data_IF_903943117300
#
_entry.id   IF_903943117300
#
_cell.length_a   1.000
_cell.length_b   1.000
_cell.length_c   1.000
_cell.angle_alpha   90.00
_cell.angle_beta   90.00
_cell.angle_gamma   90.00
#
_symmetry.space_group_name_H-M   'P 1'
#
loop_
_entity.id
_entity.type
_entity.pdbx_description
1 polymer ?
#
# COMPACT_ATOMS: atom_id res chain seq x y z
N UNK A 1 19.37 51.60 -30.69
CA UNK A 1 19.66 50.66 -29.33
C UNK A 1 18.40 49.77 -29.30
N UNK A 2 19.07 49.00 -29.23
CA UNK A 2 18.38 47.42 -28.76
C UNK A 2 17.04 47.26 -29.90
N UNK A 3 16.90 45.97 -30.35
CA UNK A 3 16.99 44.74 -29.10
C UNK A 3 16.75 43.60 -30.85
N UNK A 4 17.30 42.28 -30.36
CA UNK A 4 16.54 40.80 -30.94
C UNK A 4 17.09 40.23 -32.23
N UNK A 5 17.52 38.74 -32.33
CA UNK A 5 17.47 37.99 -31.62
C UNK A 5 18.62 36.99 -31.84
N UNK A 6 19.17 36.03 -31.56
CA UNK A 6 19.02 34.99 -30.82
C UNK A 6 18.84 33.60 -32.16
N UNK A 7 19.90 33.14 -32.55
CA UNK A 7 19.45 31.43 -32.81
C UNK A 7 21.06 30.64 -32.09
N UNK A 8 20.68 29.63 -31.57
CA UNK A 8 21.49 28.72 -30.74
C UNK A 8 21.04 27.83 -31.07
N UNK A 9 21.85 27.36 -32.64
CA UNK A 9 22.18 26.11 -32.99
C UNK A 9 23.43 25.29 -31.83
N UNK A 10 23.41 25.15 -30.98
CA UNK A 10 24.42 23.89 -30.19
C UNK A 10 24.74 22.90 -30.99
N UNK A 11 25.40 22.91 -31.79
CA UNK A 11 25.41 21.73 -33.30
C UNK A 11 26.40 20.72 -31.96
N UNK A 12 25.86 19.33 -31.99
CA UNK A 12 26.12 18.22 -31.48
C UNK A 12 27.69 17.93 -32.48
N UNK A 13 28.80 17.29 -31.82
CA UNK A 13 29.87 16.95 -32.08
C UNK A 13 29.97 15.77 -32.79
N UNK A 14 29.62 15.03 -33.73
CA UNK A 14 30.22 13.77 -34.22
C UNK A 14 30.06 13.84 -35.84
N UNK A 15 30.72 14.61 -36.58
CA UNK A 15 30.38 14.46 -38.36
C UNK A 15 31.49 13.88 -38.87
N UNK A 16 32.62 13.06 -38.16
CA UNK A 16 33.16 12.62 -39.05
C UNK A 16 33.48 11.02 -39.08
N UNK A 17 32.30 10.47 -38.65
CA UNK A 17 32.00 8.36 -38.71
C UNK A 17 31.65 8.30 -40.01
N UNK A 18 32.50 7.45 -41.06
CA UNK A 18 31.53 6.69 -41.73
C UNK A 18 30.36 5.92 -41.63
N UNK A 19 29.32 5.96 -42.50
CA UNK A 19 27.91 5.23 -42.49
C UNK A 19 28.16 3.71 -41.68
N UNK A 20 29.07 2.98 -42.33
CA UNK A 20 29.93 2.21 -42.05
C UNK A 20 29.67 1.48 -40.40
N UNK A 21 30.95 2.65 -40.23
CA UNK A 21 31.41 2.79 -38.42
C UNK A 21 30.56 3.02 -37.59
N UNK A 22 29.08 4.40 -38.33
CA UNK A 22 28.38 4.62 -37.55
C UNK A 22 26.89 2.98 -36.96
N UNK A 23 27.12 2.38 -38.13
CA UNK A 23 26.06 1.27 -38.14
C UNK A 23 27.00 0.15 -37.08
N UNK A 24 27.90 -0.08 -37.02
CA UNK A 24 28.82 -0.68 -36.16
C UNK A 24 29.21 -0.24 -34.71
N UNK A 25 28.98 0.69 -34.80
CA UNK A 25 29.16 1.58 -33.16
C UNK A 25 27.59 1.17 -32.34
N UNK A 26 26.53 1.29 -33.11
CA UNK A 26 25.82 0.92 -33.02
C UNK A 26 25.14 -0.19 -32.33
N UNK A 27 25.46 -1.52 -33.34
CA UNK A 27 25.86 -2.66 -32.75
C UNK A 27 26.61 -3.68 -31.59
N UNK A 28 26.94 -2.58 -31.19
CA UNK A 28 28.29 -2.85 -30.29
C UNK A 28 27.34 -3.14 -28.93
N UNK A 29 26.28 -2.15 -29.03
CA UNK A 29 25.65 -2.09 -27.61
C UNK A 29 25.05 -3.74 -27.58
N UNK A 30 25.22 -4.02 -26.60
CA UNK A 30 24.27 -5.54 -26.42
C UNK A 30 22.56 -5.27 -26.46
N UNK A 31 22.03 -4.62 -25.70
CA UNK A 31 20.17 -4.56 -26.11
C UNK A 31 20.08 -4.25 -27.33
N UNK A 32 20.70 -3.58 -28.25
CA UNK A 32 20.60 -3.22 -29.52
C UNK A 32 20.96 -4.79 -30.34
N UNK A 33 21.85 -4.89 -29.85
CA UNK A 33 22.48 -6.44 -30.91
C UNK A 33 21.31 -7.34 -30.59
N UNK A 34 20.51 -7.42 -29.04
CA UNK A 34 19.95 -8.46 -29.03
C UNK A 34 18.55 -8.20 -29.51
N UNK A 35 18.07 -6.93 -29.83
CA UNK A 35 16.70 -5.91 -30.10
C UNK A 35 16.99 -6.78 -32.08
N UNK A 36 17.89 -6.56 -32.71
CA UNK A 36 17.94 -6.63 -33.86
C UNK A 36 18.04 -8.26 -34.40
N UNK A 37 18.37 -8.97 -33.78
CA UNK A 37 18.57 -10.49 -33.62
C UNK A 37 17.10 -11.02 -33.76
N UNK A 38 16.00 -10.42 -32.27
CA UNK A 38 14.76 -11.26 -31.94
C UNK A 38 13.52 -9.92 -33.25
N UNK A 39 13.62 -9.31 -33.53
CA UNK A 39 13.06 -8.71 -34.73
C UNK A 39 13.72 -9.01 -36.37
N UNK A 40 15.29 -9.74 -36.20
CA UNK A 40 15.38 -10.07 -37.76
C UNK A 40 15.74 -9.12 -38.63
N UNK A 41 16.10 -7.89 -37.60
CA UNK A 41 16.53 -6.34 -39.05
C UNK A 41 17.45 -6.85 -39.99
N UNK A 42 17.25 -6.16 -40.94
CA UNK A 42 18.37 -6.12 -42.35
C UNK A 42 19.29 -5.19 -42.13
N UNK A 43 20.67 -5.52 -42.46
CA UNK A 43 21.67 -4.37 -42.49
C UNK A 43 20.76 -2.78 -43.04
N UNK A 44 19.86 -2.93 -44.01
CA UNK A 44 18.95 -1.91 -44.86
C UNK A 44 18.25 -1.51 -43.78
N UNK A 45 17.43 -2.09 -43.04
CA UNK A 45 16.43 -1.64 -41.92
C UNK A 45 17.43 -0.92 -41.26
N UNK A 46 18.63 -1.61 -41.06
CA UNK A 46 19.41 -0.28 -39.55
C UNK A 46 19.89 0.94 -39.85
N UNK A 47 20.36 0.93 -41.00
CA UNK A 47 20.92 1.73 -41.62
C UNK A 47 19.35 2.86 -42.14
N UNK A 48 18.44 2.34 -42.39
CA UNK A 48 17.42 3.77 -42.48
C UNK A 48 16.88 3.80 -41.08
N UNK A 49 17.12 3.33 -40.17
CA UNK A 49 16.72 3.79 -38.35
C UNK A 49 18.03 4.29 -37.92
N UNK A 50 18.90 4.65 -38.40
CA UNK A 50 19.96 4.56 -37.95
C UNK A 50 20.10 5.60 -36.42
N UNK A 51 19.48 6.55 -36.93
CA UNK A 51 19.39 7.83 -36.28
C UNK A 51 18.46 7.17 -34.81
N UNK A 52 17.54 6.64 -34.97
CA UNK A 52 16.70 5.84 -33.40
C UNK A 52 17.49 5.52 -33.13
N UNK A 53 18.81 3.87 -33.29
CA UNK A 53 19.30 3.44 -32.62
C UNK A 53 20.29 4.44 -31.79
N UNK A 54 21.09 5.55 -32.72
CA UNK A 54 21.71 6.25 -31.85
C UNK A 54 21.28 6.88 -30.53
N UNK A 55 20.09 7.29 -30.46
CA UNK A 55 19.12 8.30 -29.95
C UNK A 55 18.93 7.18 -28.50
N UNK A 56 18.44 5.70 -29.07
CA UNK A 56 18.85 4.73 -27.90
C UNK A 56 19.96 4.71 -27.52
N UNK A 57 20.94 4.46 -27.86
CA UNK A 57 22.31 4.46 -27.71
C UNK A 57 22.67 5.13 -26.43
N UNK A 58 22.66 6.68 -26.53
CA UNK A 58 22.96 7.83 -26.18
C UNK A 58 21.89 8.12 -24.80
N UNK A 59 21.04 7.91 -24.73
CA UNK A 59 19.93 7.77 -24.26
C UNK A 59 20.53 5.98 -22.64
N UNK A 60 20.21 5.49 -23.34
CA UNK A 60 21.12 3.89 -22.53
C UNK A 60 22.04 4.12 -22.06
N UNK A 61 22.89 4.74 -22.47
CA UNK A 61 24.08 5.14 -21.55
C UNK A 61 24.13 6.02 -20.49
N UNK A 62 23.47 6.89 -20.75
CA UNK A 62 22.86 7.91 -19.40
C UNK A 62 22.27 7.07 -18.36
N UNK A 63 21.69 5.85 -18.53
CA UNK A 63 21.14 5.27 -17.44
C UNK A 63 22.09 3.71 -17.00
N UNK A 64 23.01 3.73 -17.48
CA UNK A 64 23.80 2.39 -17.27
C UNK A 64 24.76 3.18 -15.79
N UNK A 65 25.37 4.34 -15.54
CA UNK A 65 25.77 5.08 -14.63
C UNK A 65 24.79 6.08 -13.96
N UNK A 66 23.38 5.65 -14.00
CA UNK A 66 22.41 6.01 -12.95
C UNK A 66 22.49 6.75 -11.82
N UNK A 67 22.52 7.89 -10.97
CA UNK A 67 22.99 8.01 -9.64
C UNK A 67 21.53 8.24 -8.87
N UNK A 68 19.97 7.68 -9.73
CA UNK A 68 19.23 7.88 -8.63
C UNK A 68 18.19 8.80 -9.65
N UNK A 69 16.90 8.76 -9.04
CA UNK A 69 15.61 9.80 -9.72
C UNK A 69 16.17 11.25 -8.98
N UNK A 70 17.15 11.57 -8.19
CA UNK A 70 17.58 12.96 -8.04
C UNK A 70 17.83 13.89 -8.55
N UNK A 71 19.21 13.07 -9.06
CA UNK A 71 19.77 12.85 -10.81
C UNK A 71 19.49 12.95 -11.90
N UNK A 72 19.05 12.59 -12.40
CA UNK A 72 18.18 11.73 -13.51
C UNK A 72 18.99 12.30 -14.56
N UNK A 73 19.63 11.87 -15.59
CA UNK A 73 20.02 12.64 -16.64
C UNK A 73 19.42 12.55 -17.98
N UNK A 74 18.46 11.79 -17.69
CA UNK A 74 17.19 11.91 -19.02
C UNK A 74 16.28 12.61 -19.14
N UNK A 75 15.71 13.00 -20.34
CA UNK A 75 14.75 14.30 -20.48
C UNK A 75 13.67 14.07 -20.04
N UNK A 76 13.44 13.14 -19.95
CA UNK A 76 12.22 12.96 -18.81
C UNK A 76 12.44 11.70 -17.71
N UNK A 77 12.14 12.99 -16.79
CA UNK A 77 13.02 11.96 -15.17
C UNK A 77 11.99 10.91 -14.88
N UNK A 78 12.93 9.75 -14.14
CA UNK A 78 12.74 8.36 -14.17
C UNK A 78 12.12 7.40 -15.28
N UNK A 79 12.48 7.89 -16.27
CA UNK A 79 12.08 7.26 -17.76
C UNK A 79 13.39 6.87 -18.40
N UNK A 80 13.14 5.00 -18.65
CA UNK A 80 14.59 4.36 -19.71
C UNK A 80 13.71 4.51 -20.72
N UNK A 81 14.62 4.15 -21.83
CA UNK A 81 14.89 4.26 -23.39
C UNK A 81 14.48 2.77 -23.28
N UNK A 82 13.41 2.10 -24.31
CA UNK A 82 13.94 1.06 -24.96
C UNK A 82 13.29 1.05 -26.27
N UNK A 83 14.03 0.02 -27.18
CA UNK A 83 13.24 -0.10 -28.54
C UNK A 83 12.05 -1.11 -28.72
N UNK A 84 11.57 -0.54 -29.33
CA UNK A 84 10.32 -1.06 -30.15
C UNK A 84 9.98 -1.38 -31.05
N UNK A 85 9.17 -2.56 -31.70
CA UNK A 85 8.60 -2.85 -33.04
C UNK A 85 7.18 -2.47 -33.25
N UNK A 86 6.72 -1.70 -33.19
CA UNK A 86 4.98 -1.27 -33.22
C UNK A 86 4.74 -1.40 -34.64
N UNK A 87 3.70 -1.91 -34.64
CA UNK A 87 3.07 -2.87 -35.92
C UNK A 87 3.88 -2.99 -37.18
N UNK A 88 5.18 -3.54 -36.97
CA UNK A 88 6.14 -2.86 -38.01
C UNK A 88 6.94 -1.93 -38.52
N UNK A 89 7.36 -1.23 -37.09
CA UNK A 89 8.06 0.32 -37.48
C UNK A 89 8.80 0.19 -36.22
N UNK A 90 9.76 0.51 -36.39
CA UNK A 90 10.83 0.55 -35.42
C UNK A 90 10.49 2.12 -34.23
N UNK A 91 10.57 2.15 -33.46
CA UNK A 91 10.01 2.83 -32.49
C UNK A 91 11.02 2.94 -30.94
N UNK A 92 11.42 4.38 -30.46
CA UNK A 92 12.05 4.43 -29.29
C UNK A 92 10.98 4.64 -28.50
N UNK A 93 10.74 3.96 -27.68
CA UNK A 93 9.38 4.18 -26.61
C UNK A 93 10.31 4.80 -25.17
N UNK A 94 9.21 4.48 -24.22
CA UNK A 94 10.12 5.21 -22.88
C UNK A 94 9.13 4.02 -21.94
N UNK A 95 9.45 4.11 -20.67
CA UNK A 95 8.99 3.39 -19.46
C UNK A 95 9.45 3.82 -18.37
N UNK A 96 8.75 3.50 -17.26
CA UNK A 96 9.63 3.75 -15.69
C UNK A 96 10.83 3.03 -15.57
N UNK A 97 12.18 3.94 -15.34
CA UNK A 97 13.17 3.00 -14.70
C UNK A 97 12.67 2.47 -13.65
N UNK A 98 14.18 1.81 -12.87
CA UNK A 98 13.67 0.45 -12.19
C UNK A 98 13.52 1.59 -10.44
N UNK A 99 14.12 3.01 -10.55
CA UNK A 99 13.77 3.88 -9.62
C UNK A 99 12.46 4.09 -9.47
N UNK A 100 11.86 4.82 -10.63
CA UNK A 100 11.26 5.24 -10.80
C UNK A 100 9.63 4.40 -10.66
N UNK A 101 9.83 2.92 -10.86
CA UNK A 101 8.77 1.79 -10.35
C UNK A 101 8.90 1.70 -8.93
N UNK A 102 10.04 1.65 -8.32
CA UNK A 102 10.01 1.68 -6.96
C UNK A 102 9.31 2.69 -5.86
N UNK A 103 9.49 3.76 -6.29
CA UNK A 103 8.74 5.04 -6.17
C UNK A 103 6.98 4.47 -6.76
N UNK A 104 6.84 4.14 -7.38
CA UNK A 104 5.37 3.76 -7.81
C UNK A 104 4.97 2.75 -6.54
N UNK A 105 5.47 2.30 -7.03
CA UNK A 105 4.88 0.87 -5.89
C UNK A 105 4.96 0.83 -4.51
N UNK A 106 5.31 2.05 -4.23
CA UNK A 106 5.84 2.65 -2.78
C UNK A 106 4.36 3.43 -2.51
N UNK A 107 4.03 4.32 -3.54
CA UNK A 107 2.97 4.87 -3.83
C UNK A 107 1.73 4.19 -3.76
N UNK A 108 1.56 3.25 -4.13
CA UNK A 108 0.50 1.95 -4.77
C UNK A 108 0.56 1.28 -3.69
N UNK A 109 1.59 0.92 -2.82
CA UNK A 109 1.21 0.53 -1.35
C UNK A 109 0.68 1.44 -0.25
N UNK A 110 0.88 2.34 -0.60
CA UNK A 110 0.43 3.56 0.52
C UNK A 110 -1.19 4.18 0.35
N UNK A 111 -1.46 3.72 -1.35
CA UNK A 111 -2.85 3.87 -1.60
C UNK A 111 -3.84 3.01 -1.05
N UNK A 112 -3.07 1.76 -1.35
CA UNK A 112 -3.76 0.22 -0.46
C UNK A 112 -3.92 0.66 1.14
N UNK A 113 -3.31 1.45 2.00
CA UNK A 113 -3.23 1.81 3.19
C UNK A 113 -4.52 2.89 3.81
N UNK A 114 -5.60 2.84 3.82
CA UNK A 114 -6.49 3.91 4.10
C UNK A 114 -6.62 4.03 5.73
N UNK A 115 -6.53 5.31 6.16
CA UNK A 115 -7.03 5.52 7.71
C UNK A 115 -7.82 6.38 7.50
N UNK A 116 -9.03 5.53 8.58
CA UNK A 116 -10.35 6.52 8.92
C UNK A 116 -9.98 7.30 10.63
N UNK A 117 -9.49 8.23 10.34
CA UNK A 117 -9.20 9.30 11.79
C UNK A 117 -7.61 9.64 11.49
N UNK A 118 -6.80 9.75 12.87
CA UNK A 118 -5.67 10.37 12.73
C UNK A 118 -4.46 8.96 12.26
N UNK A 119 -3.83 9.03 11.15
CA UNK A 119 -2.67 8.08 11.01
C UNK A 119 -1.83 8.52 11.90
N UNK A 120 -1.04 7.22 12.54
CA UNK A 120 0.26 6.97 13.32
C UNK A 120 1.43 7.98 12.63
N UNK A 121 1.38 9.55 12.78
CA UNK A 121 2.86 10.47 12.08
C UNK A 121 3.91 9.84 13.14
N UNK A 122 5.26 9.44 11.82
CA UNK A 122 6.39 9.42 12.47
C UNK A 122 6.27 7.47 12.03
N UNK A 123 5.58 6.95 12.23
CA UNK A 123 5.72 5.33 12.40
C UNK A 123 6.33 4.99 11.40
N UNK A 124 7.65 4.17 11.65
CA UNK A 124 8.64 2.95 10.70
C UNK A 124 8.01 1.67 11.04
N UNK A 125 7.56 0.94 9.51
CA UNK A 125 7.11 -0.50 9.56
C UNK A 125 8.24 -1.25 10.40
N UNK A 126 9.87 -0.91 10.05
CA UNK A 126 10.64 -1.74 11.03
C UNK A 126 10.73 -1.57 12.75
N UNK A 127 10.40 -0.99 13.34
CA UNK A 127 10.14 0.06 14.57
C UNK A 127 9.51 -1.08 15.26
N UNK A 128 9.75 -2.17 15.04
CA UNK A 128 8.98 -3.41 16.12
C UNK A 128 9.99 -3.81 17.57
N UNK A 129 10.09 -3.48 18.62
CA UNK A 129 10.85 -4.01 19.91
C UNK A 129 10.30 -5.47 19.68
N UNK A 130 11.66 -6.13 19.69
CA UNK A 130 11.55 -7.83 19.83
C UNK A 130 12.10 -7.84 21.20
N UNK A 131 10.86 -8.71 21.69
CA UNK A 131 11.29 -9.48 22.74
C UNK A 131 9.94 -10.16 23.83
N UNK A 132 10.54 -11.29 24.57
CA UNK A 132 9.98 -12.31 24.99
C UNK A 132 8.36 -12.06 25.20
N UNK A 133 8.01 -11.04 25.91
CA UNK A 133 6.69 -10.99 25.80
C UNK A 133 6.07 -10.73 24.54
N UNK A 134 6.31 -10.33 23.63
CA UNK A 134 5.99 -10.19 22.36
C UNK A 134 5.83 -11.51 21.23
N UNK A 135 6.82 -12.40 21.68
CA UNK A 135 7.06 -13.61 20.84
C UNK A 135 6.13 -14.01 20.26
N UNK A 136 4.58 -14.24 21.10
CA UNK A 136 3.38 -15.13 20.77
C UNK A 136 2.64 -14.03 19.61
N UNK A 137 2.50 -12.92 19.56
CA UNK A 137 1.61 -12.02 18.57
C UNK A 137 2.54 -11.49 17.85
N UNK A 138 3.57 -11.49 17.70
CA UNK A 138 4.63 -11.90 16.28
C UNK A 138 5.08 -12.84 15.48
N UNK A 139 4.55 -14.28 16.39
CA UNK A 139 4.37 -15.32 15.83
C UNK A 139 2.81 -15.69 15.37
N UNK A 140 2.04 -15.22 15.27
CA UNK A 140 0.69 -14.90 15.14
C UNK A 140 0.65 -13.88 13.87
N UNK A 141 1.31 -13.17 14.39
CA UNK A 141 0.96 -12.22 12.93
C UNK A 141 1.81 -12.60 11.65
N UNK A 142 3.12 -13.06 12.12
CA UNK A 142 3.47 -13.80 10.93
C UNK A 142 3.36 -15.24 10.11
N UNK A 143 2.33 -15.46 10.77
CA UNK A 143 1.77 -16.99 10.56
C UNK A 143 0.30 -16.10 9.87
N UNK A 144 -0.41 -15.69 9.99
CA UNK A 144 -1.14 -14.74 9.02
C UNK A 144 -0.63 -14.20 7.96
N UNK A 145 0.26 -13.41 7.60
CA UNK A 145 0.86 -13.10 6.50
C UNK A 145 1.44 -14.40 5.84
N UNK A 146 2.22 -14.98 6.18
CA UNK A 146 2.99 -15.80 5.54
C UNK A 146 1.51 -17.56 4.44
N UNK A 147 0.04 -16.75 5.11
CA UNK A 147 -1.01 -18.12 4.67
C UNK A 147 -1.64 -17.17 3.81
N UNK A 148 -1.72 -15.48 3.83
CA UNK A 148 -2.36 -14.39 3.02
C UNK A 148 -2.33 -14.75 1.53
N UNK A 149 -3.69 -14.97 0.67
CA UNK A 149 -5.01 -14.49 1.09
C UNK A 149 -5.78 -15.63 1.69
N UNK A 150 -5.40 -16.52 2.23
CA UNK A 150 -6.58 -17.95 2.64
C UNK A 150 -7.18 -17.33 3.45
N UNK A 151 -8.50 -17.36 3.68
CA UNK A 151 -9.55 -17.13 4.72
C UNK A 151 -8.52 -17.54 6.18
N UNK A 152 -8.48 -16.90 7.23
CA UNK A 152 -8.19 -17.14 8.55
C UNK A 152 -8.57 -16.21 9.97
N UNK A 153 -8.64 -16.14 10.95
CA UNK A 153 -9.27 -15.45 12.20
C UNK A 153 -8.01 -14.63 12.00
N UNK A 154 -8.51 -13.27 12.86
CA UNK A 154 -7.38 -12.18 12.79
C UNK A 154 -7.07 -11.99 14.12
N UNK A 155 -7.07 -11.35 14.82
CA UNK A 155 -6.54 -10.82 16.06
C UNK A 155 -6.83 -10.01 16.82
N UNK A 156 -7.60 -10.27 18.16
CA UNK A 156 -7.87 -9.10 19.03
C UNK A 156 -6.88 -8.68 19.96
N UNK A 157 -6.16 -8.07 19.93
CA UNK A 157 -5.01 -7.91 20.70
C UNK A 157 -5.21 -6.45 21.79
N UNK A 158 -4.97 -7.06 23.40
CA UNK A 158 -5.57 -6.42 24.00
C UNK A 158 -4.87 -6.29 25.33
N UNK A 159 -4.78 -5.47 26.39
CA UNK A 159 -3.80 -4.73 27.39
C UNK A 159 -3.51 -3.67 27.55
N UNK A 160 -2.65 -3.12 28.69
CA UNK A 160 -2.61 -2.05 28.87
C UNK A 160 -2.32 -0.93 27.89
N UNK A 161 -2.35 0.32 28.30
CA UNK A 161 -1.77 1.24 27.32
C UNK A 161 -0.35 1.67 27.29
N UNK A 162 0.15 2.10 25.87
CA UNK A 162 1.51 2.28 25.33
C UNK A 162 2.02 0.99 25.26
N UNK A 163 1.62 0.26 25.24
CA UNK A 163 2.09 -1.47 24.94
C UNK A 163 2.23 -1.51 23.66
N UNK A 164 2.30 -0.84 22.78
CA UNK A 164 2.46 -0.81 21.28
C UNK A 164 1.55 -1.55 20.67
N UNK A 165 0.25 -1.75 21.11
CA UNK A 165 -0.69 -2.68 20.00
C UNK A 165 -1.27 -1.87 18.68
N UNK A 166 -1.56 -1.04 18.78
CA UNK A 166 -1.50 -0.48 17.37
C UNK A 166 -0.33 -0.38 16.27
N UNK A 167 0.97 0.23 16.65
CA UNK A 167 2.09 -0.18 16.25
C UNK A 167 2.24 -1.08 15.50
N UNK A 168 1.68 -2.72 16.17
CA UNK A 168 1.83 -4.11 15.90
C UNK A 168 0.43 -4.01 14.53
N UNK A 169 -0.31 -3.62 14.74
CA UNK A 169 -1.14 -3.69 13.95
C UNK A 169 -1.03 -3.18 12.82
N UNK A 170 -0.46 -2.08 12.57
CA UNK A 170 0.32 -1.51 11.55
C UNK A 170 1.25 -2.00 10.68
N UNK A 171 2.05 -2.53 11.80
CA UNK A 171 3.16 -3.32 10.83
C UNK A 171 2.49 -3.98 10.22
N UNK A 172 1.40 -4.93 10.61
CA UNK A 172 0.87 -6.19 9.54
C UNK A 172 0.02 -5.57 8.88
N UNK A 173 -0.21 -4.30 8.87
CA UNK A 173 -1.27 -3.60 7.46
C UNK A 173 -0.19 -3.33 6.56
N UNK A 174 0.61 -2.85 6.90
CA UNK A 174 1.96 -3.01 6.05
C UNK A 174 2.87 -3.82 5.16
N UNK A 175 2.72 -5.57 6.02
CA UNK A 175 3.09 -6.25 5.23
C UNK A 175 1.72 -6.78 4.61
N UNK A 176 0.75 -6.50 4.43
CA UNK A 176 -0.59 -6.87 3.88
C UNK A 176 -0.22 -5.56 2.82
N UNK A 177 -0.17 -4.80 2.71
CA UNK A 177 -0.27 -4.00 1.40
C UNK A 177 0.69 -4.44 0.65
N UNK A 178 1.96 -4.99 0.81
CA UNK A 178 2.91 -5.50 0.29
C UNK A 178 2.20 -6.59 -0.62
N UNK A 179 1.80 -7.52 0.00
CA UNK A 179 1.30 -8.72 -0.34
C UNK A 179 0.12 -8.26 -1.39
N UNK A 180 -0.37 -7.03 -1.73
CA UNK A 180 -1.51 -6.28 -2.71
C UNK A 180 -2.73 -6.41 -2.09
N UNK A 181 -2.62 -6.31 -0.29
CA UNK A 181 -4.09 -6.32 0.07
C UNK A 181 -4.71 -5.33 0.06
N UNK A 182 -6.25 -4.41 0.11
CA UNK A 182 -6.27 -3.33 0.92
C UNK A 182 -6.73 -3.19 1.98
N UNK A 183 -6.45 -2.32 2.77
CA UNK A 183 -6.00 -2.52 4.36
C UNK A 183 -6.67 -1.52 4.70
N UNK A 184 -8.00 -1.57 5.42
CA UNK A 184 -8.48 -0.15 6.45
C UNK A 184 -8.42 -0.05 7.73
N UNK A 185 -7.78 0.78 7.98
CA UNK A 185 -7.00 1.37 9.29
C UNK A 185 -7.95 2.29 9.79
N UNK A 186 -8.67 1.85 11.03
CA UNK A 186 -9.82 2.84 11.42
C UNK A 186 -9.64 3.22 13.18
N UNK A 187 -9.23 4.81 13.12
CA UNK A 187 -9.39 4.91 14.82
C UNK A 187 -10.38 5.07 15.15
N UNK A 188 -10.94 3.90 16.07
CA UNK A 188 -12.47 3.04 16.54
C UNK A 188 -13.33 4.84 17.26
N UNK A 189 -12.36 5.00 17.86
CA UNK A 189 -13.22 6.52 18.89
C UNK A 189 -13.64 7.64 18.05
N UNK A 190 -12.87 7.67 17.12
CA UNK A 190 -13.34 9.03 16.12
C UNK A 190 -13.99 8.41 15.03
N UNK A 191 -14.01 7.81 14.51
CA UNK A 191 -15.26 6.56 13.93
C UNK A 191 -16.62 6.83 14.32
N UNK A 192 -16.67 6.34 15.62
CA UNK A 192 -17.82 6.35 16.49
C UNK A 192 -18.61 7.90 16.74
N UNK A 193 -17.56 9.27 16.67
CA UNK A 193 -17.81 10.54 16.74
C UNK A 193 -18.37 10.71 15.53
N UNK A 194 -17.84 10.80 14.63
CA UNK A 194 -17.83 10.92 12.63
C UNK A 194 -19.36 10.10 12.73
N UNK A 195 -19.69 8.42 12.96
CA UNK A 195 -20.80 8.17 12.53
C UNK A 195 -21.98 8.90 13.61
N UNK A 196 -22.05 9.22 15.08
CA UNK A 196 -22.82 9.92 15.51
C UNK A 196 -23.14 11.36 15.40
N UNK A 197 -21.99 12.01 14.27
CA UNK A 197 -22.29 12.95 13.94
C UNK A 197 -23.24 13.44 12.33
N UNK A 198 -23.13 12.17 11.93
CA UNK A 198 -23.95 11.22 10.47
C UNK A 198 -25.31 11.18 10.99
N UNK A 199 -25.36 10.74 11.65
CA UNK A 199 -27.14 9.75 12.28
C UNK A 199 -28.24 11.11 11.74
N UNK A 200 -29.38 10.67 11.04
CA UNK A 200 -30.19 11.36 10.91
C UNK A 200 -30.11 12.38 10.11
N UNK A 201 -28.63 12.65 9.54
CA UNK A 201 -28.53 14.23 8.79
C UNK A 201 -28.20 13.90 7.27
N UNK A 202 -27.39 12.40 7.55
CA UNK A 202 -26.91 11.79 6.21
C UNK A 202 -26.98 10.31 6.21
N UNK A 203 -27.91 10.02 5.42
CA UNK A 203 -28.35 8.19 5.66
C UNK A 203 -27.51 7.82 4.39
N UNK A 204 -26.82 8.30 3.07
CA UNK A 204 -26.21 8.02 2.42
C UNK A 204 -24.89 8.01 2.83
N UNK A 205 -23.90 9.02 3.06
CA UNK A 205 -22.90 8.32 3.83
C UNK A 205 -22.63 8.25 4.79
N UNK A 206 -23.73 7.57 5.43
CA UNK A 206 -23.73 6.20 6.64
C UNK A 206 -23.46 5.22 6.25
N UNK A 207 -24.49 5.09 5.22
CA UNK A 207 -24.40 3.41 4.77
C UNK A 207 -23.09 3.52 3.77
N UNK A 208 -22.48 4.38 3.11
CA UNK A 208 -21.25 4.07 2.20
C UNK A 208 -20.10 3.98 3.62
N UNK A 209 -20.15 4.65 4.25
CA UNK A 209 -18.88 4.62 5.21
C UNK A 209 -19.13 2.66 5.75
N UNK A 210 -20.34 2.61 6.44
CA UNK A 210 -20.04 1.34 7.01
C UNK A 210 -19.94 0.09 5.92
N UNK A 211 -20.58 0.50 4.55
CA UNK A 211 -20.47 -0.51 3.19
C UNK A 211 -18.41 -0.51 3.53
N UNK A 212 -18.10 0.55 3.40
CA UNK A 212 -16.64 0.41 2.93
C UNK A 212 -15.38 -0.53 4.16
N UNK A 213 -16.25 -0.05 5.41
CA UNK A 213 -15.55 -1.27 6.75
C UNK A 213 -15.90 -2.85 6.52
N UNK A 214 -17.30 -3.35 6.16
CA UNK A 214 -17.64 -4.60 5.42
C UNK A 214 -16.60 -4.90 4.44
N UNK A 215 -17.05 -4.13 2.81
CA UNK A 215 -16.34 -4.50 1.82
C UNK A 215 -14.45 -4.64 1.72
N UNK A 216 -13.71 -3.69 2.98
CA UNK A 216 -12.10 -3.70 2.72
C UNK A 216 -11.96 -5.36 3.15
N UNK A 217 -10.69 -5.98 2.38
CA UNK A 217 -10.39 -6.70 2.09
C UNK A 217 -9.47 -7.39 3.39
N UNK A 218 -8.84 -6.31 4.49
CA UNK A 218 -8.57 -6.19 5.72
C UNK A 218 -9.16 -5.14 6.72
N UNK A 219 -9.82 -5.22 7.62
CA UNK A 219 -10.26 -4.21 8.29
C UNK A 219 -9.65 -4.47 9.86
N UNK A 220 -9.24 -3.35 10.33
CA UNK A 220 -8.20 -3.24 11.32
C UNK A 220 -9.05 -1.76 12.37
N UNK A 221 -9.78 -2.25 13.21
CA UNK A 221 -10.50 -1.37 14.47
C UNK A 221 -9.15 -0.99 15.61
N UNK A 222 -8.76 0.36 15.36
CA UNK A 222 -8.00 0.35 16.41
C UNK A 222 -8.61 1.39 17.84
N UNK A 223 -8.13 1.05 18.75
CA UNK A 223 -8.59 1.26 20.42
C UNK A 223 -10.13 1.37 20.64
N UNK A 224 -10.59 -0.28 20.14
CA UNK A 224 -12.01 -0.09 20.50
C UNK A 224 -12.58 -0.46 22.35
N UNK A 225 -13.28 0.37 22.61
CA UNK A 225 -13.45 0.71 23.89
C UNK A 225 -13.07 1.82 24.46
N UNK A 226 -12.05 2.34 23.78
CA UNK A 226 -11.80 4.03 24.17
C UNK A 226 -13.24 5.24 24.11
N UNK A 227 -14.43 4.67 22.94
CA UNK A 227 -15.51 5.56 22.85
C UNK A 227 -16.24 5.50 24.08
N UNK A 228 -17.27 6.37 24.14
CA UNK A 228 -18.46 6.31 24.40
C UNK A 228 -19.46 4.86 24.33
N UNK A 229 -19.74 3.85 24.78
CA UNK A 229 -20.53 2.52 24.93
C UNK A 229 -21.82 3.27 23.75
N UNK A 230 -22.85 3.32 23.09
CA UNK A 230 -24.36 3.26 22.70
C UNK A 230 -24.76 1.78 22.47
N UNK A 231 -25.64 1.51 22.78
CA UNK A 231 -26.63 0.65 22.52
C UNK A 231 -26.63 0.78 20.34
N UNK A 232 -26.61 2.00 20.50
CA UNK A 232 -26.88 1.76 18.92
C UNK A 232 -25.18 1.81 18.24
N UNK A 233 -24.24 1.98 18.55
CA UNK A 233 -23.40 1.78 17.98
C UNK A 233 -22.73 -0.02 18.01
N UNK A 234 -23.14 -0.23 18.63
CA UNK A 234 -23.29 -1.70 19.33
C UNK A 234 -24.10 -2.83 17.98
N UNK A 235 -25.35 -2.01 18.33
CA UNK A 235 -26.50 -2.50 17.32
C UNK A 235 -26.63 -2.46 15.77
N UNK A 236 -26.56 -1.36 15.68
CA UNK A 236 -26.69 -0.70 14.50
C UNK A 236 -24.88 -0.44 13.53
N UNK A 237 -24.01 -0.66 14.36
CA UNK A 237 -22.40 -0.16 13.57
C UNK A 237 -21.61 -1.45 13.63
N UNK A 238 -21.63 -2.10 15.26
CA UNK A 238 -20.26 -2.73 15.17
C UNK A 238 -21.02 -4.52 14.76
N UNK A 239 -22.49 -4.23 14.82
CA UNK A 239 -23.25 -5.68 14.89
C UNK A 239 -23.69 -5.95 13.05
N UNK A 240 -23.04 -5.33 12.04
CA UNK A 240 -23.50 -5.23 11.06
C UNK A 240 -21.96 -5.97 10.60
N UNK A 241 -21.22 -4.78 10.85
CA UNK A 241 -20.00 -5.38 10.09
C UNK A 241 -19.56 -6.31 10.28
N UNK A 242 -19.51 -7.13 11.69
CA UNK A 242 -19.01 -8.29 12.00
C UNK A 242 -19.98 -9.26 11.46
N UNK A 243 -21.02 -9.31 10.97
CA UNK A 243 -22.00 -9.94 10.50
C UNK A 243 -21.80 -10.46 8.93
N UNK A 244 -20.99 -9.16 8.09
CA UNK A 244 -21.13 -9.43 7.01
C UNK A 244 -19.87 -10.21 6.96
N UNK A 245 -18.53 -9.31 7.52
CA UNK A 245 -17.23 -10.34 7.44
C UNK A 245 -17.44 -11.37 7.95
N UNK A 246 -18.03 -11.92 8.77
CA UNK A 246 -18.08 -13.50 9.26
C UNK A 246 -18.20 -14.33 7.84
N UNK A 247 -19.72 -13.81 7.33
CA UNK A 247 -19.84 -14.45 6.18
C UNK A 247 -19.14 -14.40 4.93
N UNK A 248 -18.60 -13.09 4.66
CA UNK A 248 -17.74 -13.07 3.64
C UNK A 248 -16.30 -13.57 3.78
N UNK A 249 -15.73 -14.38 5.08
CA UNK A 249 -14.64 -15.08 5.33
C UNK A 249 -13.61 -13.75 5.74
N UNK A 250 -13.86 -12.54 5.37
CA UNK A 250 -12.68 -11.40 5.94
C UNK A 250 -12.35 -10.90 7.07
N UNK A 251 -11.06 -10.94 6.79
CA UNK A 251 -9.98 -10.63 8.08
C UNK A 251 -10.19 -9.76 8.95
N UNK A 252 -10.50 -9.52 10.27
CA UNK A 252 -10.54 -8.45 11.13
C UNK A 252 -9.66 -8.41 12.16
N UNK A 253 -9.07 -7.69 12.53
CA UNK A 253 -8.04 -7.44 13.45
C UNK A 253 -8.78 -6.05 14.14
N UNK A 254 -8.75 -6.34 15.66
CA UNK A 254 -8.91 -5.48 16.38
C UNK A 254 -7.83 -4.87 17.71
N UNK A 255 -8.05 -4.17 17.96
CA UNK A 255 -6.67 -3.26 19.27
C UNK A 255 -8.11 -2.50 20.08
N UNK A 256 -7.44 -2.91 21.90
CA UNK A 256 -8.04 -2.20 22.92
C UNK A 256 -7.25 -2.66 24.31
N UNK A 257 -8.21 -1.56 24.84
CA UNK A 257 -7.18 -1.86 26.08
C UNK A 257 -8.08 -2.98 26.90
N UNK A 258 -9.33 -3.19 27.06
CA UNK A 258 -10.38 -4.46 27.21
C UNK A 258 -9.76 -5.23 27.17
N UNK A 259 -10.10 -6.32 28.24
CA UNK A 259 -10.15 -7.85 28.21
C UNK A 259 -11.63 -7.98 27.31
N UNK A 260 -11.19 -9.38 27.35
CA UNK A 260 -12.95 -9.76 26.83
C UNK A 260 -14.11 -9.94 27.78
N UNK A 261 -14.16 -10.45 29.44
CA UNK A 261 -14.87 -9.60 30.15
C UNK A 261 -15.59 -7.75 30.20
N UNK A 262 -14.60 -7.23 29.91
CA UNK A 262 -14.05 -5.85 30.19
C UNK A 262 -14.97 -5.36 28.64
N UNK A 263 -14.86 -5.92 27.56
CA UNK A 263 -15.64 -5.21 26.88
C UNK A 263 -17.29 -5.86 27.12
N UNK A 264 -17.31 -7.34 27.09
CA UNK A 264 -18.56 -7.99 27.46
C UNK A 264 -18.96 -7.07 28.04
N UNK A 265 -18.76 -6.29 29.25
CA UNK A 265 -19.63 -5.05 30.07
C UNK A 265 -19.09 -3.91 29.71
N UNK A 266 -18.51 -2.99 28.83
CA UNK A 266 -19.12 -2.15 27.87
C UNK A 266 -19.66 -2.17 27.07
N UNK A 267 -20.27 -3.31 26.70
CA UNK A 267 -21.20 -3.60 25.62
C UNK A 267 -22.31 -3.31 26.17
N UNK A 268 -22.64 -3.56 27.44
CA UNK A 268 -23.93 -3.72 27.69
C UNK A 268 -24.52 -2.41 28.22
N UNK A 269 -24.37 -1.14 28.08
CA UNK A 269 -24.59 -0.02 28.20
C UNK A 269 -25.30 0.51 29.00
N UNK A 270 -26.68 -0.08 29.35
CA UNK A 270 -27.96 0.25 29.87
C UNK A 270 -28.37 -0.66 31.39
N UNK A 271 -27.15 -2.11 31.18
CA UNK A 271 -28.07 -3.23 31.95
C UNK A 271 -29.40 -3.37 32.27
N UNK A 272 -29.84 -3.09 31.24
CA UNK A 272 -31.38 -4.32 30.49
C UNK A 272 -30.74 -5.64 30.39
N UNK A 273 -31.66 -6.64 30.47
CA UNK A 273 -31.18 -7.67 30.34
C UNK A 273 -31.30 -8.28 29.09
N UNK A 274 -32.08 -7.97 28.19
CA UNK A 274 -31.49 -7.87 26.87
C UNK A 274 -30.20 -7.17 26.25
N UNK A 275 -29.57 -6.52 26.86
CA UNK A 275 -28.45 -5.96 26.39
C UNK A 275 -27.08 -6.62 26.31
N UNK A 276 -27.45 -7.46 27.92
CA UNK A 276 -26.33 -8.72 28.40
C UNK A 276 -26.41 -9.58 26.80
N UNK A 277 -27.62 -10.29 26.37
CA UNK A 277 -27.85 -11.55 25.34
C UNK A 277 -27.24 -10.48 24.49
N UNK A 278 -27.52 -9.00 23.69
CA UNK A 278 -26.94 -8.45 22.86
C UNK A 278 -25.23 -8.44 22.86
N UNK A 279 -24.35 -7.91 23.84
CA UNK A 279 -23.23 -7.80 24.45
C UNK A 279 -22.61 -8.84 23.98
N UNK A 280 -23.37 -10.13 24.42
CA UNK A 280 -22.32 -11.51 24.90
C UNK A 280 -22.40 -12.51 23.04
N UNK A 281 -23.45 -11.88 22.15
CA UNK A 281 -23.70 -11.98 20.54
C UNK A 281 -22.48 -11.54 20.29
N UNK A 282 -22.25 -9.89 20.59
CA UNK A 282 -21.81 -9.30 19.81
C UNK A 282 -19.58 -10.09 19.89
N UNK A 283 -19.57 -10.41 21.38
CA UNK A 283 -18.43 -10.44 21.94
C UNK A 283 -18.22 -12.32 21.52
N UNK A 284 -19.24 -13.22 21.14
CA UNK A 284 -18.71 -14.31 20.36
C UNK A 284 -18.66 -14.29 18.80
N UNK A 285 -19.45 -13.41 18.35
CA UNK A 285 -19.09 -13.02 16.57
C UNK A 285 -17.61 -12.27 16.04
N UNK A 286 -17.28 -11.56 17.76
CA UNK A 286 -15.97 -11.50 17.67
C UNK A 286 -14.37 -12.77 17.68
N UNK A 287 -15.08 -13.95 18.33
CA UNK A 287 -14.48 -15.28 18.82
C UNK A 287 -14.67 -15.85 17.80
N UNK A 288 -15.52 -15.64 16.95
CA UNK A 288 -15.60 -16.59 15.04
C UNK A 288 -14.48 -15.97 14.45
N UNK A 289 -14.44 -14.60 14.31
CA UNK A 289 -13.65 -13.73 13.49
C UNK A 289 -11.90 -13.89 14.15
N UNK A 290 -11.59 -13.96 15.32
CA UNK A 290 -10.52 -13.29 15.81
C UNK A 290 -9.82 -14.30 17.09
N UNK A 291 -9.09 -14.29 17.28
CA UNK A 291 -8.52 -15.15 18.55
C UNK A 291 -8.16 -13.80 19.27
N UNK A 292 -8.02 -13.99 20.42
CA UNK A 292 -7.84 -12.83 21.85
C UNK A 292 -6.99 -13.03 22.18
N UNK A 293 -6.12 -12.14 22.20
CA UNK A 293 -4.33 -12.46 22.67
C UNK A 293 -4.37 -11.05 23.47
N UNK A 294 -3.17 -11.38 24.57
CA UNK A 294 -3.02 -10.82 25.98
C UNK A 294 -1.51 -10.00 25.29
N UNK A 295 -1.20 -9.03 25.30
CA UNK A 295 -0.19 -8.26 25.42
C UNK A 295 0.36 -7.56 26.64
N UNK A 296 1.08 -7.90 27.35
CA UNK A 296 1.41 -7.54 28.66
C UNK A 296 2.91 -7.39 28.91
N UNK A 297 3.32 -6.06 28.27
CA UNK A 297 4.50 -5.12 27.87
C UNK A 297 3.90 -4.25 28.89
N UNK A 298 5.55 -3.33 28.90
CA UNK A 298 6.16 -2.15 29.20
C UNK A 298 5.29 -1.27 28.43
N UNK A 299 5.09 -0.40 28.73
CA UNK A 299 4.74 1.26 28.24
C UNK A 299 5.99 2.02 27.82
N UNK A 300 5.67 2.40 26.74
CA UNK A 300 6.74 2.70 25.47
C UNK A 300 6.76 4.29 25.15
N UNK A 301 5.42 4.84 25.93
CA UNK A 301 5.61 6.42 25.80
C UNK A 301 6.28 7.03 27.30
#
# INVERSE_FOLDING_TARGET
MNKAKENNDSVMPNDQLTLHQKVNGVLKNPEVSRFVKATKLTKEDIQNNLSLFMAFQYRHEICQNCPGLNSCGQPIKGKEPFLDNDEGYLVLNTRDCKYQQQVNDQLTRLERLEFIGPALAGYNPEDIYLNPKRRVILSLINRFIENYPNPQKGIYLYGPYGCGKSYLMLHLAHQLTELGANVLFVYYPEFVRLIKSTIGRDSEMFDDMINQLKEADILILDDLGGEMSSAYIRDEVLSPILQERMLQRKPMFVTSNLSKDLLTEHLRDTGKNSDIVKAERIVERMRTLMDFTPLNDQNYR
#
